data_IF_908820211448
#
_entry.id   IF_908820211448
#
_cell.length_a   1.000
_cell.length_b   1.000
_cell.length_c   1.000
_cell.angle_alpha   90.00
_cell.angle_beta   90.00
_cell.angle_gamma   90.00
#
_symmetry.space_group_name_H-M   'P 1'
#
loop_
_entity.id
_entity.type
_entity.pdbx_description
1 polymer ?
#
# COMPACT_ATOMS: atom_id res chain seq x y z
N UNK A 1 2.15 -13.83 -10.54
CA UNK A 1 2.26 -12.56 -10.10
C UNK A 1 1.57 -12.46 -11.55
N UNK A 2 0.78 -12.14 -12.05
CA UNK A 2 -0.25 -11.54 -13.59
C UNK A 2 0.10 -9.76 -13.61
N UNK A 3 1.08 -9.56 -14.80
CA UNK A 3 1.50 -8.44 -15.18
C UNK A 3 0.15 -7.70 -14.80
N UNK A 4 -0.52 -6.84 -14.28
CA UNK A 4 -1.77 -5.66 -13.79
C UNK A 4 -1.09 -4.59 -14.54
N UNK A 5 -0.23 -4.30 -15.65
CA UNK A 5 -0.45 -3.16 -16.92
C UNK A 5 -1.69 -3.70 -17.36
N UNK A 6 -3.17 -3.01 -17.04
CA UNK A 6 -4.21 -3.03 -17.69
C UNK A 6 -3.88 -1.14 -18.21
N UNK A 7 -3.32 -1.65 -19.62
CA UNK A 7 -3.56 -0.34 -20.67
C UNK A 7 -4.59 -0.30 -21.11
N UNK A 8 -5.57 -0.21 -20.07
CA UNK A 8 -7.25 0.04 -20.30
C UNK A 8 -7.90 1.02 -18.97
N UNK A 9 -6.73 1.86 -18.48
CA UNK A 9 -7.24 3.47 -17.98
C UNK A 9 -7.80 3.73 -18.80
N UNK A 10 -9.76 3.80 -19.02
CA UNK A 10 -10.07 4.99 -19.32
C UNK A 10 -9.91 6.20 -19.37
N UNK A 11 -9.18 7.21 -20.17
CA UNK A 11 -8.98 8.85 -20.00
C UNK A 11 -9.87 9.66 -19.09
N UNK A 12 -9.19 10.14 -18.18
CA UNK A 12 -9.67 11.06 -17.05
C UNK A 12 -10.22 12.24 -17.95
N UNK A 13 -11.62 12.36 -17.53
CA UNK A 13 -12.68 13.14 -18.31
C UNK A 13 -13.04 14.41 -17.30
N UNK A 14 -12.20 14.49 -15.90
CA UNK A 14 -12.68 15.70 -14.81
C UNK A 14 -12.50 17.17 -15.62
N UNK A 15 -13.08 18.45 -14.62
CA UNK A 15 -12.71 19.35 -15.04
C UNK A 15 -10.95 19.95 -15.46
N UNK A 16 -11.10 20.20 -16.46
CA UNK A 16 -9.59 20.94 -17.06
C UNK A 16 -9.40 22.46 -15.94
N UNK A 17 -7.85 22.17 -15.49
CA UNK A 17 -7.76 23.46 -14.63
C UNK A 17 -6.25 24.61 -15.46
N UNK A 18 -5.95 23.60 -16.58
CA UNK A 18 -5.31 24.33 -17.60
C UNK A 18 -4.03 24.21 -17.43
N UNK A 19 -3.39 23.16 -16.68
CA UNK A 19 -2.26 22.55 -15.65
C UNK A 19 -2.06 21.38 -16.68
N UNK A 20 -1.36 21.48 -17.79
CA UNK A 20 -0.87 19.92 -18.68
C UNK A 20 -1.98 18.99 -18.98
N UNK A 21 -1.81 17.69 -19.28
CA UNK A 21 -2.17 16.64 -19.63
C UNK A 21 -2.73 15.79 -18.14
N UNK A 22 -4.26 16.14 -17.85
CA UNK A 22 -4.66 14.84 -16.85
C UNK A 22 -4.44 13.58 -16.90
N UNK A 23 -3.74 13.57 -17.81
CA UNK A 23 -3.86 11.38 -18.12
C UNK A 23 -2.57 11.68 -17.77
N UNK A 24 -1.72 12.25 -18.42
CA UNK A 24 -0.18 12.37 -18.22
C UNK A 24 0.06 12.63 -16.72
N UNK A 25 -0.52 13.23 -15.54
CA UNK A 25 -0.77 13.30 -14.35
C UNK A 25 -1.14 12.47 -13.62
N UNK A 26 -2.37 11.58 -13.97
CA UNK A 26 -2.89 10.23 -13.52
C UNK A 26 -1.92 9.36 -13.98
N UNK A 27 -1.44 9.16 -14.59
CA UNK A 27 -0.31 7.76 -15.18
C UNK A 27 0.50 7.93 -14.17
N UNK A 28 1.15 9.77 -13.86
CA UNK A 28 2.62 9.52 -12.73
C UNK A 28 2.22 9.31 -11.75
N UNK A 29 0.74 9.24 -11.10
CA UNK A 29 0.62 9.13 -9.82
C UNK A 29 0.41 7.12 -9.72
N UNK A 30 -0.58 6.90 -11.16
CA UNK A 30 -0.23 5.37 -10.99
C UNK A 30 0.89 4.64 -11.40
N UNK A 31 1.92 5.26 -12.17
CA UNK A 31 3.39 4.35 -12.23
C UNK A 31 3.97 4.07 -11.08
N UNK A 32 3.93 5.29 -10.36
CA UNK A 32 4.54 4.92 -8.62
C UNK A 32 4.41 3.84 -7.82
N UNK A 33 5.73 2.90 -7.96
CA UNK A 33 5.45 1.93 -7.46
C UNK A 33 5.07 2.11 -5.43
N UNK A 34 4.08 2.31 -4.98
CA UNK A 34 3.51 3.17 -3.63
C UNK A 34 3.94 2.08 -3.00
N UNK A 35 4.01 0.67 -2.75
CA UNK A 35 4.53 -0.49 -2.35
C UNK A 35 5.82 -0.70 -2.23
N UNK A 36 7.17 0.39 -2.96
CA UNK A 36 8.29 0.12 -2.80
C UNK A 36 8.69 1.59 -2.21
N UNK A 37 8.06 2.76 -3.30
CA UNK A 37 8.49 3.81 -3.69
C UNK A 37 8.14 4.90 -2.34
N UNK A 38 7.37 4.48 -1.61
CA UNK A 38 6.94 5.58 -0.33
C UNK A 38 7.89 5.43 0.54
N UNK A 39 7.98 6.31 1.04
CA UNK A 39 8.73 6.54 2.83
C UNK A 39 8.30 5.60 3.74
N UNK A 40 8.32 4.89 3.92
CA UNK A 40 7.47 4.54 4.86
C UNK A 40 7.54 5.38 6.80
N UNK A 41 6.74 4.84 7.58
CA UNK A 41 6.78 5.71 8.60
C UNK A 41 8.66 5.29 9.57
N UNK A 42 8.92 4.01 8.80
CA UNK A 42 10.00 3.49 9.22
C UNK A 42 11.46 4.02 8.71
N UNK A 43 10.64 4.77 7.56
CA UNK A 43 12.13 5.63 6.80
C UNK A 43 13.06 6.51 7.15
N UNK A 44 12.90 6.77 8.36
CA UNK A 44 13.67 7.61 9.92
C UNK A 44 14.75 7.02 9.72
N UNK A 45 14.91 5.32 9.03
CA UNK A 45 16.36 4.98 9.27
C UNK A 45 16.98 4.83 8.29
N UNK A 46 16.71 5.35 6.91
CA UNK A 46 17.69 5.25 5.67
C UNK A 46 19.08 6.13 5.75
N UNK A 47 19.09 6.42 7.11
CA UNK A 47 20.69 6.79 7.57
C UNK A 47 21.67 5.54 7.76
N UNK A 48 21.80 4.57 6.78
CA UNK A 48 23.25 4.05 6.59
C UNK A 48 23.03 3.37 5.40
N UNK A 49 24.26 4.13 4.78
CA UNK A 49 24.92 3.78 3.65
C UNK A 49 25.74 2.30 3.86
N UNK A 50 25.01 1.12 4.01
CA UNK A 50 25.51 0.21 4.40
C UNK A 50 25.43 -0.71 2.57
N UNK A 51 26.50 -0.32 2.06
CA UNK A 51 26.31 -1.41 0.77
C UNK A 51 27.16 -2.65 0.86
N UNK A 52 26.94 -3.38 2.09
CA UNK A 52 27.61 -4.63 2.02
C UNK A 52 26.30 -5.57 1.73
N UNK A 53 26.50 -6.52 0.77
CA UNK A 53 25.50 -7.07 -0.05
C UNK A 53 24.93 -8.00 1.01
N UNK A 54 23.54 -7.94 1.67
CA UNK A 54 22.88 -8.60 3.00
C UNK A 54 22.77 -9.45 2.33
N UNK A 55 23.33 -11.05 2.15
CA UNK A 55 22.49 -12.18 1.85
C UNK A 55 21.93 -13.15 3.20
N UNK A 56 20.34 -12.45 3.56
CA UNK A 56 19.49 -13.33 4.32
C UNK A 56 19.59 -14.63 4.00
N UNK A 57 20.21 -15.16 5.69
CA UNK A 57 20.17 -16.39 5.60
C UNK A 57 18.78 -17.27 6.18
N UNK A 58 18.43 -18.12 6.35
CA UNK A 58 17.28 -18.86 6.71
C UNK A 58 17.75 -18.43 8.26
N UNK A 59 18.44 -18.63 8.78
CA UNK A 59 18.36 -18.52 10.42
C UNK A 59 17.96 -16.88 10.84
N UNK A 60 18.19 -15.84 9.89
CA UNK A 60 17.18 -14.38 10.16
C UNK A 60 16.12 -14.20 10.21
N UNK A 61 15.66 -15.58 9.92
CA UNK A 61 14.07 -15.09 9.80
C UNK A 61 13.27 -15.83 11.15
N UNK A 62 11.67 -15.24 11.23
CA UNK A 62 11.20 -15.79 12.90
C UNK A 62 10.64 -17.21 12.39
N UNK A 63 10.80 -18.33 13.03
CA UNK A 63 10.65 -19.39 13.22
C UNK A 63 9.79 -19.60 12.57
N UNK A 64 8.31 -19.03 12.57
CA UNK A 64 7.01 -19.05 11.70
C UNK A 64 7.33 -19.32 10.05
N UNK A 65 8.53 -17.98 10.21
CA UNK A 65 8.73 -17.72 8.34
C UNK A 65 10.09 -18.69 7.71
N UNK A 66 10.47 -19.60 8.93
CA UNK A 66 11.81 -20.73 8.16
C UNK A 66 10.75 -22.10 8.25
N UNK A 67 9.80 -22.46 8.88
CA UNK A 67 8.99 -23.57 8.66
C UNK A 67 8.80 -24.06 7.06
N UNK A 68 7.56 -23.14 6.77
CA UNK A 68 7.47 -23.53 5.40
C UNK A 68 8.55 -23.10 4.19
N UNK A 69 9.52 -22.27 4.32
CA UNK A 69 11.00 -22.57 3.52
C UNK A 69 11.82 -23.94 3.53
N UNK A 70 12.00 -24.29 4.79
CA UNK A 70 12.57 -25.77 5.02
C UNK A 70 11.90 -26.72 4.34
N UNK A 71 10.49 -26.68 4.49
CA UNK A 71 9.37 -27.59 3.82
C UNK A 71 9.93 -27.45 2.07
N UNK A 72 9.77 -26.68 1.77
CA UNK A 72 10.63 -26.55 0.01
C UNK A 72 11.70 -26.78 -0.22
N UNK A 73 12.58 -26.65 1.10
CA UNK A 73 14.35 -26.75 0.29
C UNK A 73 14.09 -28.60 1.03
N UNK A 74 13.30 -29.24 0.91
CA UNK A 74 13.29 -30.73 1.34
C UNK A 74 13.42 -31.36 0.48
N UNK A 75 14.83 -32.50 0.44
CA UNK A 75 15.36 -32.91 -1.03
C UNK A 75 16.54 -32.13 -1.42
N UNK A 76 16.44 -31.07 -1.73
CA UNK A 76 17.54 -30.39 -2.42
C UNK A 76 19.11 -30.16 -1.52
N UNK A 77 20.00 -30.27 -1.97
CA UNK A 77 21.63 -30.30 -1.34
C UNK A 77 22.66 -29.44 -2.64
N UNK A 78 23.61 -29.35 -1.41
CA UNK A 78 24.56 -28.37 -2.07
C UNK A 78 24.29 -27.17 -2.64
N UNK A 79 24.98 -26.60 -3.80
CA UNK A 79 24.55 -25.03 -4.66
C UNK A 79 23.12 -25.00 -4.53
N UNK A 80 22.09 -26.01 -5.07
CA UNK A 80 20.90 -25.70 -5.56
C UNK A 80 20.11 -25.89 -4.57
N UNK A 81 20.51 -26.19 -3.34
CA UNK A 81 19.67 -25.36 -2.08
C UNK A 81 19.99 -24.31 -1.79
N UNK A 82 21.40 -24.17 -1.67
CA UNK A 82 21.50 -22.36 -1.29
C UNK A 82 21.51 -21.40 -2.06
N UNK A 83 21.28 -21.78 -3.45
CA UNK A 83 20.58 -20.65 -4.61
C UNK A 83 18.99 -20.71 -4.66
N UNK A 84 18.09 -21.39 -3.91
CA UNK A 84 17.14 -21.42 -3.88
C UNK A 84 16.54 -20.98 -2.95
N UNK A 85 17.96 -21.32 -1.65
CA UNK A 85 17.03 -20.90 -0.26
C UNK A 85 17.28 -18.98 -0.24
N UNK A 86 18.46 -18.61 -0.76
CA UNK A 86 18.28 -17.38 -0.64
C UNK A 86 17.36 -16.95 -1.63
N UNK A 87 16.50 -17.15 -2.65
CA UNK A 87 15.58 -17.15 -3.40
C UNK A 87 14.22 -16.82 -2.30
N UNK A 88 13.68 -18.01 -2.16
CA UNK A 88 12.90 -18.36 -0.90
C UNK A 88 12.90 -17.16 0.16
N UNK A 89 14.11 -16.92 1.03
CA UNK A 89 14.28 -16.13 2.02
C UNK A 89 14.15 -14.30 1.48
N UNK A 90 14.44 -14.19 0.40
CA UNK A 90 14.55 -13.07 0.07
C UNK A 90 12.66 -12.86 -0.14
N UNK A 91 12.11 -13.73 -1.06
CA UNK A 91 10.67 -13.39 -1.28
C UNK A 91 10.33 -13.51 0.26
N UNK A 92 10.15 -14.89 1.06
CA UNK A 92 9.62 -13.87 2.37
C UNK A 92 9.82 -12.56 3.25
N UNK A 93 10.87 -11.71 2.70
CA UNK A 93 11.35 -10.80 3.42
C UNK A 93 10.66 -10.25 2.78
N UNK A 94 10.53 -9.65 1.48
CA UNK A 94 9.83 -9.22 0.79
C UNK A 94 8.47 -8.51 1.22
N UNK A 95 7.89 -10.15 1.27
CA UNK A 95 6.65 -10.35 1.41
C UNK A 95 6.32 -9.65 3.30
N UNK A 96 6.85 -10.31 3.76
CA UNK A 96 6.65 -9.87 5.25
C UNK A 96 6.94 -7.99 5.35
N UNK A 97 8.30 -7.56 4.58
CA UNK A 97 8.18 -6.05 4.31
C UNK A 97 6.77 -5.12 4.12
N UNK A 98 6.21 -6.16 2.81
CA UNK A 98 4.55 -5.74 2.31
C UNK A 98 3.84 -5.68 3.54
N UNK A 99 3.62 -6.78 3.92
CA UNK A 99 2.69 -6.99 5.28
C UNK A 99 2.68 -5.19 6.42
N UNK A 100 4.43 -5.43 6.46
CA UNK A 100 4.09 -4.39 8.06
C UNK A 100 4.28 -3.34 6.87
N UNK A 101 4.74 -2.72 5.90
CA UNK A 101 4.03 -1.11 5.24
C UNK A 101 2.39 -0.91 4.77
N UNK A 102 1.64 -2.41 4.64
CA UNK A 102 0.11 -2.16 4.70
C UNK A 102 -0.36 -1.95 6.15
N UNK A 103 0.11 -2.65 6.87
CA UNK A 103 -0.07 -2.30 8.46
C UNK A 103 0.13 -0.79 8.56
N UNK A 104 1.97 -0.12 8.16
CA UNK A 104 1.82 1.04 8.72
C UNK A 104 1.17 2.31 8.15
N UNK A 105 0.59 2.09 6.76
CA UNK A 105 -0.17 2.99 5.92
C UNK A 105 1.47 3.47 4.82
N UNK A 106 0.25 4.84 4.51
CA UNK A 106 1.18 5.01 3.61
C UNK A 106 1.97 6.30 3.47
N UNK A 107 2.29 6.35 5.06
CA UNK A 107 3.18 7.58 5.61
C UNK A 107 2.65 8.67 5.02
N UNK A 108 3.21 10.10 5.90
CA UNK A 108 2.79 11.39 5.85
C UNK A 108 3.08 11.97 4.72
N UNK A 109 2.44 12.83 3.80
CA UNK A 109 2.23 13.42 3.07
C UNK A 109 1.68 12.36 1.57
N UNK A 110 1.06 11.21 1.98
CA UNK A 110 0.13 10.08 1.17
C UNK A 110 -0.60 11.03 0.56
N UNK A 111 -1.43 11.03 -0.66
CA UNK A 111 -1.68 11.56 -1.35
C UNK A 111 -3.49 10.52 -1.49
N UNK A 112 -4.75 11.43 -1.83
CA UNK A 112 -5.35 10.46 -1.60
C UNK A 112 -5.36 8.81 -2.00
N UNK A 113 -5.69 8.53 -3.37
CA UNK A 113 -5.36 7.34 -4.07
C UNK A 113 -4.74 6.62 -3.50
N UNK A 114 -2.99 7.17 -2.51
CA UNK A 114 -2.62 6.08 -2.05
C UNK A 114 -3.15 6.05 -0.36
N UNK A 115 -3.96 7.09 0.29
CA UNK A 115 -4.44 6.34 1.07
C UNK A 115 -5.36 5.22 0.55
N UNK A 116 -6.44 5.50 -0.16
CA UNK A 116 -7.54 4.42 -0.64
C UNK A 116 -6.99 3.32 -1.07
N UNK A 117 -5.49 2.97 -1.63
CA UNK A 117 -5.03 1.30 -2.04
C UNK A 117 -4.60 0.83 -0.78
N UNK A 118 -4.11 1.39 -0.06
CA UNK A 118 -3.61 1.01 1.56
C UNK A 118 -4.79 0.71 2.46
N UNK A 119 -5.69 1.36 2.55
CA UNK A 119 -7.04 1.09 2.86
C UNK A 119 -7.53 -0.24 2.73
N UNK A 120 -7.63 -0.15 0.97
CA UNK A 120 -8.07 -1.59 0.59
C UNK A 120 -7.37 -3.17 0.64
N UNK A 121 -5.85 -2.42 0.46
CA UNK A 121 -4.79 -4.22 0.43
C UNK A 121 -4.92 -4.04 2.47
N UNK A 122 -5.11 -3.36 3.47
CA UNK A 122 -5.53 -3.84 4.37
C UNK A 122 -6.53 -4.71 4.97
N UNK A 123 -7.83 -4.07 4.42
CA UNK A 123 -8.73 -4.87 4.85
C UNK A 123 -9.30 -6.45 4.09
N UNK A 124 -8.57 -6.35 3.20
CA UNK A 124 -8.21 -7.77 2.19
C UNK A 124 -7.23 -8.41 3.22
N UNK A 125 -6.26 -7.94 4.01
CA UNK A 125 -5.62 -8.73 4.90
C UNK A 125 -6.18 -8.88 6.21
N UNK A 126 -7.02 -7.94 6.38
CA UNK A 126 -7.57 -8.44 8.15
C UNK A 126 -8.97 -9.60 7.34
N UNK A 127 -9.16 -9.53 6.64
CA UNK A 127 -10.24 -11.11 5.78
C UNK A 127 -9.45 -12.00 5.60
N UNK A 128 -8.16 -11.98 5.04
CA UNK A 128 -7.33 -13.21 4.89
C UNK A 128 -7.48 -14.00 6.35
N UNK A 129 -6.77 -12.98 7.32
CA UNK A 129 -6.25 -13.55 8.38
C UNK A 129 -7.70 -14.18 9.13
N UNK A 130 -8.92 -12.61 8.98
CA UNK A 130 -9.96 -14.05 9.77
C UNK A 130 -9.87 -15.10 9.01
N UNK A 131 -10.19 -15.13 7.93
CA UNK A 131 -9.99 -16.53 6.99
C UNK A 131 -9.19 -17.83 7.21
N UNK A 132 -8.23 -17.22 7.79
CA UNK A 132 -7.04 -18.47 7.97
C UNK A 132 -7.30 -19.07 9.82
N UNK A 133 -7.92 -17.65 10.25
CA UNK A 133 -7.94 -17.90 11.99
C UNK A 133 -9.47 -19.57 11.42
N UNK A 134 -10.27 -19.14 11.29
CA UNK A 134 -11.97 -19.86 10.79
C UNK A 134 -11.22 -20.98 10.17
N UNK A 135 -10.77 -21.40 9.09
CA UNK A 135 -10.09 -22.43 8.93
C UNK A 135 -9.39 -23.36 10.05
N UNK A 136 -8.44 -22.47 10.63
CA UNK A 136 -8.20 -23.40 11.86
C UNK A 136 -8.74 -23.80 12.80
N UNK A 137 -9.81 -23.31 13.05
CA UNK A 137 -11.20 -23.41 13.68
C UNK A 137 -11.85 -24.78 13.52
N UNK A 138 -12.12 -25.22 12.03
CA UNK A 138 -12.69 -25.52 11.39
C UNK A 138 -12.08 -26.69 11.73
N UNK A 139 -11.18 -26.73 11.04
CA UNK A 139 -9.88 -27.69 11.12
C UNK A 139 -9.30 -28.82 12.55
N UNK A 140 -10.47 -28.13 13.52
CA UNK A 140 -9.69 -29.03 15.36
C UNK A 140 -10.43 -29.72 15.25
N UNK A 141 -9.51 -31.49 16.01
CA UNK A 141 -9.81 -32.43 15.94
C UNK A 141 -9.95 -32.77 17.25
N UNK A 142 -10.91 -33.50 17.63
CA UNK A 142 -11.13 -33.66 18.96
C UNK A 142 -11.47 -34.94 19.45
N UNK A 143 -10.97 -36.16 18.70
CA UNK A 143 -11.12 -37.21 18.22
C UNK A 143 -11.46 -38.36 17.58
N UNK A 144 -12.21 -39.31 17.29
CA UNK A 144 -12.91 -40.57 16.78
C UNK A 144 -14.00 -40.79 17.37
N UNK A 145 -15.17 -40.32 17.15
CA UNK A 145 -16.81 -41.06 17.43
C UNK A 145 -16.64 -42.71 16.73
N UNK A 146 -16.40 -43.76 17.78
CA UNK A 146 -16.39 -45.26 17.44
C UNK A 146 -18.24 -45.49 17.82
N UNK A 147 -18.68 -46.58 16.81
CA UNK A 147 -19.92 -46.77 17.04
C UNK A 147 -21.15 -46.73 15.92
N UNK A 148 -20.80 -45.83 14.79
CA UNK A 148 -21.30 -45.78 14.04
C UNK A 148 -21.21 -47.29 12.64
N UNK A 149 -22.40 -47.81 12.53
CA UNK A 149 -22.04 -49.44 11.77
C UNK A 149 -22.27 -48.46 10.17
N UNK A 150 -20.93 -49.28 9.44
CA UNK A 150 -21.28 -48.89 7.97
C UNK A 150 -21.88 -49.57 7.49
N UNK A 151 -23.30 -48.89 6.48
CA UNK A 151 -25.00 -49.58 6.11
C UNK A 151 -24.10 -50.65 4.90
N UNK A 152 -22.96 -50.50 4.82
CA UNK A 152 -22.68 -51.19 3.59
C UNK A 152 -21.86 -52.40 4.03
N UNK A 153 -20.89 -52.66 4.49
CA UNK A 153 -19.71 -53.36 5.11
C UNK A 153 -19.86 -54.35 6.44
N UNK A 154 -21.07 -53.83 7.48
CA UNK A 154 -21.89 -53.95 8.42
C UNK A 154 -20.36 -53.47 9.86
N UNK A 155 -19.36 -53.01 9.21
CA UNK A 155 -18.48 -52.96 10.32
C UNK A 155 -18.57 -51.62 11.18
N UNK A 156 -18.03 -51.51 12.74
CA UNK A 156 -17.94 -50.27 13.21
C UNK A 156 -16.92 -49.19 12.31
N UNK A 157 -17.53 -48.21 12.01
CA UNK A 157 -16.31 -47.00 11.47
C UNK A 157 -16.28 -45.92 12.54
N UNK A 158 -15.17 -45.28 12.28
CA UNK A 158 -14.49 -44.41 13.25
C UNK A 158 -14.93 -43.01 12.54
N UNK A 159 -16.24 -42.29 12.96
CA UNK A 159 -16.44 -40.75 12.02
C UNK A 159 -15.39 -39.92 13.02
N UNK A 160 -14.99 -39.32 12.04
CA UNK A 160 -14.45 -38.22 12.50
C UNK A 160 -15.00 -37.25 13.76
N UNK A 161 -14.54 -37.00 14.62
CA UNK A 161 -15.31 -35.49 15.54
C UNK A 161 -14.34 -34.30 15.66
N UNK A 162 -14.91 -33.23 14.66
CA UNK A 162 -14.24 -31.85 14.94
C UNK A 162 -15.23 -31.23 16.38
N UNK A 163 -14.05 -30.60 16.70
CA UNK A 163 -14.43 -30.04 17.97
C UNK A 163 -15.60 -29.02 18.02
N UNK A 164 -15.39 -28.25 16.93
CA UNK A 164 -16.73 -27.47 16.54
C UNK A 164 -17.55 -27.88 15.30
N UNK A 165 -19.10 -28.29 16.25
CA UNK A 165 -20.09 -28.58 15.45
C UNK A 165 -21.33 -27.88 15.48
N UNK A 166 -22.19 -28.58 14.84
CA UNK A 166 -23.73 -28.02 15.00
C UNK A 166 -23.92 -26.59 14.80
N UNK A 167 -24.61 -25.46 15.10
CA UNK A 167 -24.66 -24.27 14.62
C UNK A 167 -23.69 -23.43 14.55
N UNK A 168 -23.15 -23.75 15.61
CA UNK A 168 -21.47 -22.93 15.72
C UNK A 168 -20.95 -22.90 14.32
N UNK A 169 -20.92 -24.34 13.87
CA UNK A 169 -19.79 -24.89 12.78
C UNK A 169 -20.10 -23.88 11.48
N UNK A 170 -21.81 -24.16 11.57
CA UNK A 170 -22.48 -23.36 10.85
C UNK A 170 -22.06 -21.71 10.56
N UNK A 171 -22.88 -21.02 11.31
CA UNK A 171 -22.20 -19.92 11.69
C UNK A 171 -20.62 -19.06 10.91
N UNK A 172 -19.23 -20.48 11.16
CA UNK A 172 -18.15 -19.78 10.95
C UNK A 172 -18.53 -20.54 9.25
N UNK A 173 -19.08 -21.20 8.60
CA UNK A 173 -19.08 -21.60 7.32
C UNK A 173 -19.95 -20.83 6.78
N UNK A 174 -20.83 -20.29 7.36
CA UNK A 174 -21.56 -18.61 6.82
C UNK A 174 -20.56 -17.84 6.67
N UNK A 175 -19.79 -17.56 8.03
CA UNK A 175 -18.91 -16.36 7.96
C UNK A 175 -17.97 -16.60 6.73
N UNK A 176 -17.35 -17.71 6.60
CA UNK A 176 -16.25 -17.53 5.87
C UNK A 176 -17.38 -17.35 3.67
N UNK A 177 -17.98 -17.63 3.59
CA UNK A 177 -19.08 -17.22 2.45
C UNK A 177 -19.30 -15.75 2.71
N UNK A 178 -19.19 -15.25 3.75
CA UNK A 178 -19.58 -13.73 3.63
C UNK A 178 -18.28 -12.98 3.11
N UNK A 179 -16.68 -13.66 4.10
CA UNK A 179 -15.83 -13.40 4.04
C UNK A 179 -15.28 -13.06 2.00
N UNK A 180 -15.74 -13.80 1.47
CA UNK A 180 -15.56 -14.04 0.18
C UNK A 180 -16.14 -13.21 -0.46
N UNK A 181 -17.18 -13.28 0.05
CA UNK A 181 -18.31 -11.45 -0.63
C UNK A 181 -17.75 -10.17 -0.57
N UNK A 182 -17.19 -9.90 0.59
CA UNK A 182 -16.67 -8.49 1.58
C UNK A 182 -15.14 -8.80 0.47
N UNK A 183 -14.43 -9.57 0.19
CA UNK A 183 -13.21 -9.45 -0.81
C UNK A 183 -13.32 -9.44 -2.03
N UNK A 184 -14.19 -10.06 -2.43
CA UNK A 184 -15.03 -9.69 -4.00
C UNK A 184 -15.53 -8.25 -4.30
N UNK A 185 -16.31 -7.55 -3.47
CA UNK A 185 -16.64 -6.01 -3.55
C UNK A 185 -15.44 -5.31 -3.30
N UNK A 186 -14.55 -5.94 -2.29
CA UNK A 186 -13.27 -4.60 -2.63
C UNK A 186 -12.33 -4.63 -3.48
N UNK A 187 -12.53 -6.03 -4.34
CA UNK A 187 -11.53 -6.51 -5.58
C UNK A 187 -12.27 -6.31 -6.92
N UNK A 188 -14.08 -5.86 -6.70
CA UNK A 188 -14.23 -5.58 -8.02
C UNK A 188 -15.01 -4.41 -8.08
N UNK A 189 -16.36 -4.20 -8.78
CA UNK A 189 -16.26 -2.73 -9.20
C UNK A 189 -16.53 -1.60 -7.98
N UNK A 190 -16.72 -2.07 -6.96
CA UNK A 190 -17.27 -0.75 -6.16
C UNK A 190 -15.53 -0.58 -5.45
N UNK A 191 -15.10 -1.59 -5.46
CA UNK A 191 -13.37 -0.87 -5.06
C UNK A 191 -12.72 0.14 -6.30
N UNK A 192 -12.93 -0.94 -7.20
CA UNK A 192 -12.38 0.09 -8.33
C UNK A 192 -12.91 1.64 -8.42
N UNK A 193 -14.31 1.82 -8.24
CA UNK A 193 -14.89 2.62 -7.96
C UNK A 193 -14.78 3.55 -7.15
N UNK A 194 -14.13 3.29 -6.16
CA UNK A 194 -13.44 4.15 -4.89
C UNK A 194 -12.56 4.44 -5.63
N UNK A 195 -10.94 3.43 -5.97
CA UNK A 195 -10.28 3.67 -6.14
C UNK A 195 -9.88 4.82 -7.39
N UNK A 196 -11.10 4.87 -8.57
CA UNK A 196 -11.13 6.36 -9.37
C UNK A 196 -11.65 7.52 -8.59
N UNK A 197 -12.46 7.45 -7.67
CA UNK A 197 -12.63 8.63 -7.05
C UNK A 197 -11.68 9.14 -5.95
N UNK A 198 -10.89 8.43 -5.66
CA UNK A 198 -9.35 8.66 -4.38
C UNK A 198 -8.48 9.12 -5.53
N UNK A 199 -8.01 8.89 -7.13
CA UNK A 199 -7.16 9.20 -8.04
C UNK A 199 -7.76 10.86 -8.58
N UNK A 200 -9.58 10.80 -8.75
CA UNK A 200 -9.52 12.06 -9.25
C UNK A 200 -9.04 13.37 -8.06
N UNK A 201 -9.38 12.97 -6.88
CA UNK A 201 -9.70 13.56 -5.75
C UNK A 201 -7.74 14.01 -5.24
N UNK A 202 -6.89 13.17 -5.66
CA UNK A 202 -5.75 13.23 -5.64
C UNK A 202 -4.91 14.25 -6.88
N UNK A 203 -5.51 13.80 -8.38
CA UNK A 203 -5.74 15.03 -9.16
C UNK A 203 -6.15 16.30 -8.93
N UNK A 204 -6.86 16.50 -8.32
CA UNK A 204 -7.14 18.02 -7.74
C UNK A 204 -6.52 18.49 -6.61
N UNK A 205 -5.92 17.60 -5.68
CA UNK A 205 -5.73 18.24 -4.84
C UNK A 205 -4.28 18.81 -5.27
N UNK A 206 -3.68 17.94 -5.75
CA UNK A 206 -1.90 18.25 -6.53
C UNK A 206 -1.94 19.36 -7.31
N UNK A 207 -3.43 19.38 -8.60
CA UNK A 207 -3.55 21.02 -9.10
C UNK A 207 -3.45 21.98 -8.57
N UNK A 208 -4.48 22.01 -7.32
CA UNK A 208 -4.25 23.07 -6.36
C UNK A 208 -3.28 23.15 -5.53
N UNK A 209 -2.46 23.01 -5.32
CA UNK A 209 -1.14 22.76 -4.52
C UNK A 209 0.07 23.31 -5.70
N UNK A 210 -0.30 22.61 -6.98
CA UNK A 210 1.05 23.34 -7.74
C UNK A 210 0.35 25.65 -8.35
N UNK A 211 -1.03 25.24 -8.40
CA UNK A 211 -1.25 26.39 -8.20
C UNK A 211 -1.41 27.32 -7.01
N UNK A 212 -1.17 27.52 -5.91
CA UNK A 212 -1.07 27.83 -5.15
C UNK A 212 0.29 27.87 -4.78
N UNK A 213 0.97 27.61 -4.92
CA UNK A 213 2.81 27.39 -5.57
C UNK A 213 3.15 28.64 -6.27
N UNK A 214 2.67 28.73 -7.93
CA UNK A 214 2.47 28.86 -8.77
C UNK A 214 2.30 30.79 -8.55
N UNK A 215 1.07 30.86 -7.68
CA UNK A 215 0.51 32.21 -6.90
C UNK A 215 1.89 32.76 -5.62
N UNK A 216 2.02 31.73 -4.54
CA UNK A 216 3.25 32.37 -4.00
C UNK A 216 4.58 32.93 -4.38
N UNK A 217 5.07 32.19 -5.75
CA UNK A 217 6.22 32.51 -6.30
C UNK A 217 6.00 33.70 -7.62
N UNK A 218 4.55 33.96 -7.75
CA UNK A 218 4.80 35.07 -8.79
C UNK A 218 4.60 36.64 -7.66
N UNK A 219 3.58 36.15 -6.23
CA UNK A 219 3.75 37.16 -5.25
C UNK A 219 5.03 37.45 -4.64
N UNK A 220 5.82 36.48 -4.38
CA UNK A 220 7.62 36.88 -4.08
C UNK A 220 8.00 37.70 -5.01
N UNK A 221 7.73 37.37 -6.36
CA UNK A 221 8.60 38.27 -7.49
C UNK A 221 7.76 39.42 -7.54
N UNK A 222 6.57 39.94 -7.05
CA UNK A 222 6.36 41.08 -7.16
C UNK A 222 6.07 41.92 -6.01
N UNK A 223 6.36 40.82 -5.05
CA UNK A 223 6.81 42.04 -3.87
C UNK A 223 8.44 42.53 -3.82
N UNK A 224 9.21 41.46 -4.91
CA UNK A 224 11.05 42.50 -4.88
C UNK A 224 10.74 43.60 -5.72
N UNK A 225 9.66 43.46 -6.71
CA UNK A 225 9.50 44.57 -7.76
C UNK A 225 9.45 45.78 -7.47
N UNK A 226 8.32 45.60 -6.07
CA UNK A 226 7.59 46.67 -5.35
C UNK A 226 8.56 47.44 -4.68
N UNK A 227 9.73 46.37 -3.98
CA UNK A 227 10.51 46.91 -2.95
C UNK A 227 11.83 47.76 -3.73
N UNK A 228 11.62 47.44 -5.30
CA UNK A 228 12.64 48.06 -6.00
C UNK A 228 12.52 49.29 -6.35
N UNK A 229 11.03 49.51 -6.86
CA UNK A 229 10.39 50.91 -6.85
C UNK A 229 9.97 51.90 -5.85
N UNK A 230 10.10 51.19 -4.63
CA UNK A 230 9.67 51.94 -3.52
C UNK A 230 11.07 52.28 -2.89
N UNK A 231 12.22 51.65 -3.01
CA UNK A 231 13.62 52.06 -3.19
C UNK A 231 13.77 53.30 -4.11
N UNK A 232 13.84 53.25 -4.99
CA UNK A 232 13.78 54.56 -6.27
C UNK A 232 13.15 55.47 -6.10
N UNK A 233 11.40 55.57 -5.53
CA UNK A 233 11.07 56.55 -5.38
C UNK A 233 11.31 56.88 -4.12
N UNK A 234 11.87 56.55 -2.95
CA UNK A 234 12.46 57.21 -1.62
C UNK A 234 13.86 57.80 -2.62
N UNK A 235 14.54 56.76 -3.05
CA UNK A 235 16.23 58.17 -3.67
C UNK A 235 15.20 59.47 -4.69
N UNK A 236 14.47 59.49 -5.36
CA UNK A 236 14.00 60.23 -5.97
C UNK A 236 13.51 61.44 -5.69
N UNK A 237 12.22 61.07 -4.18
CA UNK A 237 12.34 62.44 -3.50
C UNK A 237 13.56 62.72 -2.85
N UNK A 238 14.33 61.84 -2.54
CA UNK A 238 15.55 62.71 -1.51
C UNK A 238 16.62 63.66 -2.70
N UNK A 239 16.43 63.16 -4.19
CA UNK A 239 17.16 64.15 -4.98
C UNK A 239 16.16 65.42 -5.31
N UNK A 240 14.92 65.35 -4.88
CA UNK A 240 13.82 66.73 -5.42
C UNK A 240 13.97 67.83 -4.30
N UNK A 241 14.48 66.86 -3.02
CA UNK A 241 14.45 67.49 -1.98
C UNK A 241 15.91 68.63 -2.08
N UNK A 242 17.12 67.66 -2.16
CA UNK A 242 18.30 68.41 -2.33
C UNK A 242 18.30 69.96 -3.81
N UNK A 243 17.60 69.21 -4.42
CA UNK A 243 17.68 70.51 -5.89
C UNK A 243 17.17 71.57 -5.13
N UNK A 244 15.84 71.41 -4.90
CA UNK A 244 15.10 72.78 -3.82
C UNK A 244 16.05 73.61 -2.69
N UNK A 245 16.82 72.81 -2.07
CA UNK A 245 17.81 73.55 -1.04
C UNK A 245 18.88 73.97 -1.80
N UNK A 246 19.34 73.69 -2.98
CA UNK A 246 20.32 75.01 -3.04
C UNK A 246 20.38 75.55 -4.28
N UNK A 247 19.28 76.20 -3.92
CA UNK A 247 18.56 77.64 -5.16
C UNK A 247 18.24 78.56 -4.58
N UNK A 248 18.67 78.23 -2.85
CA UNK A 248 18.60 79.38 -1.86
C UNK A 248 19.59 80.18 -1.21
#
# INVERSE_FOLDING_TARGET
>A
MSDNTSDNAAPYTGKDHGFGDDNALANEIISFDHLRDTSGSAAASRQVGSQTEFKPMLSSLSPEMRQPIVAQLGGLTGAARDAREGELVLAAMKQRALDVRVHQGPGVGANAYQVEMFAQARKLQELDREQQRIFADLAQFDGFTTGAIDPTTGEPTAEKRYRIQGERRRHLEDRLGMIAQEALHIEGDEGSRRMRKALEKAIDDTKKSRDQFAILQEAKARAVHNAREDKINHLAAGFVKGARGGLG
#
